data_IF_866039990817
#
_entry.id   IF_866039990817
#
_cell.length_a   1.000
_cell.length_b   1.000
_cell.length_c   1.000
_cell.angle_alpha   90.00
_cell.angle_beta   90.00
_cell.angle_gamma   90.00
#
_symmetry.space_group_name_H-M   'P 1'
#
loop_
_entity.id
_entity.type
_entity.pdbx_description
1 polymer ?
#
# COMPACT_ATOMS: atom_id res chain seq x y z
N UNK A 1 3.03 -28.15 5.67
CA UNK A 1 3.14 -27.87 4.70
C UNK A 1 4.01 -26.51 4.05
N UNK A 2 5.06 -27.58 3.20
CA UNK A 2 6.10 -26.59 3.06
C UNK A 2 5.65 -25.43 2.08
N UNK A 3 6.58 -24.15 2.12
CA UNK A 3 6.23 -23.28 1.24
C UNK A 3 6.92 -23.55 -0.28
N UNK A 4 6.20 -23.45 -1.65
CA UNK A 4 6.84 -23.45 -2.68
C UNK A 4 8.16 -23.05 -3.12
N UNK A 5 9.18 -24.01 -2.93
CA UNK A 5 10.22 -24.06 -3.13
C UNK A 5 10.76 -23.26 -4.59
N UNK A 6 11.64 -22.13 -4.25
CA UNK A 6 12.27 -21.30 -5.39
C UNK A 6 12.73 -21.81 -6.60
N UNK A 7 13.04 -20.93 -7.78
CA UNK A 7 14.14 -20.41 -8.39
C UNK A 7 13.82 -19.76 -9.36
N UNK A 8 13.69 -18.43 -9.56
CA UNK A 8 14.38 -18.13 -10.18
C UNK A 8 15.11 -16.49 -10.45
N UNK A 9 15.70 -15.73 -10.97
CA UNK A 9 16.30 -14.80 -10.40
C UNK A 9 16.02 -13.63 -11.75
N UNK A 10 15.07 -12.91 -11.40
CA UNK A 10 15.33 -11.87 -12.19
C UNK A 10 14.01 -10.77 -11.93
N UNK A 11 14.91 -9.10 -12.35
CA UNK A 11 13.66 -8.14 -12.02
C UNK A 11 12.21 -8.62 -12.17
N UNK A 12 11.48 -7.70 -10.43
CA UNK A 12 10.25 -7.31 -10.23
C UNK A 12 8.71 -7.31 -11.47
N UNK A 13 7.97 -7.95 -10.86
CA UNK A 13 6.82 -6.76 -10.86
C UNK A 13 5.95 -6.38 -9.58
N UNK A 14 6.54 -5.46 -8.77
CA UNK A 14 5.50 -5.09 -8.06
C UNK A 14 3.99 -5.18 -8.19
N UNK A 15 3.21 -6.34 -8.08
CA UNK A 15 2.00 -7.19 -8.37
C UNK A 15 1.17 -5.73 -7.77
N UNK A 16 0.71 -4.31 -8.15
CA UNK A 16 -0.47 -3.67 -7.67
C UNK A 16 -1.81 -4.12 -8.16
N UNK A 17 -2.29 -4.39 -6.93
CA UNK A 17 -3.94 -4.91 -7.49
C UNK A 17 -4.47 -3.51 -6.82
N UNK A 18 -5.93 -2.76 -7.54
CA UNK A 18 -6.65 -1.66 -7.22
C UNK A 18 -7.41 -2.96 -6.31
N UNK A 19 -7.75 -2.25 -5.19
CA UNK A 19 -8.55 -3.15 -3.89
C UNK A 19 -9.98 -1.95 -4.85
N UNK A 20 -11.19 -3.08 -5.02
CA UNK A 20 -12.75 -2.20 -5.26
C UNK A 20 -13.40 -2.64 -3.82
N UNK A 21 -13.79 -1.73 -2.75
CA UNK A 21 -14.99 -1.98 -1.95
C UNK A 21 -14.85 -1.20 -1.12
N UNK A 22 -15.94 -1.13 0.03
CA UNK A 22 -16.14 0.38 0.36
C UNK A 22 -14.55 0.27 1.83
N UNK A 23 -14.07 1.62 1.83
CA UNK A 23 -12.90 2.06 2.76
C UNK A 23 -11.74 1.81 1.90
N UNK A 24 -11.91 2.32 0.73
CA UNK A 24 -10.60 1.99 -0.29
C UNK A 24 -9.08 2.72 -0.07
N UNK A 25 -8.34 1.12 -0.43
CA UNK A 25 -6.76 1.16 -0.56
C UNK A 25 -6.73 1.58 -2.07
N UNK A 26 -6.32 2.15 -2.63
CA UNK A 26 -5.93 2.87 -4.08
C UNK A 26 -5.27 1.47 -4.08
N UNK A 27 -3.97 1.14 -4.22
CA UNK A 27 -3.21 0.27 -4.63
C UNK A 27 -2.88 -0.87 -3.60
N UNK A 28 -2.70 -2.15 -3.88
CA UNK A 28 -2.06 -2.72 -3.04
C UNK A 28 -1.07 -3.75 -3.78
N UNK A 29 0.11 -3.73 -3.21
CA UNK A 29 1.53 -3.93 -3.92
C UNK A 29 2.02 -5.21 -2.77
N UNK A 30 3.20 -5.67 -3.69
CA UNK A 30 4.14 -6.92 -2.76
C UNK A 30 5.58 -6.44 -3.19
N UNK A 31 6.42 -6.11 -2.44
CA UNK A 31 7.64 -6.32 -2.76
C UNK A 31 8.27 -6.81 -1.47
N UNK A 32 8.93 -8.47 -1.85
CA UNK A 32 9.37 -9.45 -1.05
C UNK A 32 8.36 -9.50 -0.15
N UNK A 33 9.05 -9.88 1.27
CA UNK A 33 7.67 -9.71 2.60
C UNK A 33 6.91 -8.93 3.12
N UNK A 34 7.40 -7.14 1.97
CA UNK A 34 5.95 -6.25 2.04
C UNK A 34 5.05 -6.24 1.68
N UNK A 35 4.31 -6.28 2.59
CA UNK A 35 2.60 -5.68 1.45
C UNK A 35 2.67 -3.84 1.74
N UNK A 36 2.44 -3.31 0.79
CA UNK A 36 2.41 -2.17 1.24
C UNK A 36 0.88 -1.66 0.39
N UNK A 37 0.14 -1.12 1.38
CA UNK A 37 -1.04 -0.47 0.73
C UNK A 37 -1.20 0.94 0.80
N UNK A 38 -1.24 1.16 -0.40
CA UNK A 38 -0.95 2.54 -1.12
C UNK A 38 -2.05 3.57 -1.22
N UNK A 39 -1.76 4.93 -1.18
CA UNK A 39 -2.75 6.04 -1.22
C UNK A 39 -2.23 6.73 -2.66
N UNK A 40 -2.61 7.00 -3.46
CA UNK A 40 -2.54 7.90 -4.98
C UNK A 40 -3.18 8.94 -4.95
N UNK A 41 -1.85 10.05 -4.55
CA UNK A 41 -2.44 11.47 -4.84
C UNK A 41 -2.24 12.43 -6.48
N UNK A 42 -3.02 13.13 -6.81
CA UNK A 42 -3.02 14.16 -7.44
C UNK A 42 -2.06 15.17 -7.28
N UNK A 43 -0.65 15.89 -7.57
CA UNK A 43 -0.06 17.02 -6.88
C UNK A 43 -0.94 18.01 -8.17
N UNK A 44 -1.41 19.19 -7.59
CA UNK A 44 -1.28 20.47 -8.35
C UNK A 44 -0.17 21.25 -8.03
N UNK A 45 0.78 21.38 -7.14
CA UNK A 45 1.36 22.74 -6.76
C UNK A 45 2.55 21.95 -5.95
N UNK A 46 3.73 23.08 -5.80
CA UNK A 46 4.80 22.50 -4.50
C UNK A 46 4.63 22.61 -3.04
N UNK A 47 3.93 23.07 -2.37
CA UNK A 47 3.71 23.59 -1.08
C UNK A 47 2.30 22.41 -0.60
N UNK A 48 1.44 21.92 -1.49
CA UNK A 48 0.68 20.74 -1.26
C UNK A 48 1.38 19.46 -1.16
N UNK A 49 2.44 19.67 -0.82
CA UNK A 49 3.63 18.78 -0.18
C UNK A 49 3.21 18.10 1.20
N UNK A 50 2.04 18.42 2.08
CA UNK A 50 1.29 18.03 3.42
C UNK A 50 0.25 17.33 3.47
N UNK A 51 -0.09 16.68 2.38
CA UNK A 51 -1.55 15.94 2.56
C UNK A 51 -1.39 15.12 2.93
N UNK A 52 -1.41 15.45 4.74
CA UNK A 52 -1.43 14.49 5.67
C UNK A 52 -2.63 13.61 5.74
N UNK A 53 -2.60 11.88 5.08
CA UNK A 53 -4.01 11.25 4.81
C UNK A 53 -4.39 11.59 6.42
N UNK A 54 -6.06 12.03 6.14
CA UNK A 54 -6.86 12.56 7.26
C UNK A 54 -6.89 11.37 8.01
N UNK A 55 -7.30 11.49 9.62
CA UNK A 55 -7.44 10.51 10.59
C UNK A 55 -8.53 9.73 9.98
N UNK A 56 -9.68 10.04 9.77
CA UNK A 56 -10.81 8.97 8.83
C UNK A 56 -10.22 8.55 7.75
N UNK A 57 -9.60 8.84 6.74
CA UNK A 57 -9.38 8.29 5.56
C UNK A 57 -8.22 6.96 6.60
N UNK A 58 -7.30 7.42 7.12
CA UNK A 58 -6.38 6.32 7.79
C UNK A 58 -7.27 5.67 8.34
N UNK A 59 -8.71 5.64 9.22
CA UNK A 59 -9.32 4.45 9.64
C UNK A 59 -10.36 3.78 8.88
N UNK A 60 -9.89 3.84 7.38
CA UNK A 60 -10.84 3.60 6.34
C UNK A 60 -9.97 2.16 5.87
N UNK A 61 -8.72 3.01 5.34
CA UNK A 61 -7.32 2.51 4.98
C UNK A 61 -7.30 0.99 5.83
N UNK A 62 -7.24 1.35 7.01
CA UNK A 62 -6.99 0.10 8.40
C UNK A 62 -7.95 -1.10 7.93
N UNK A 63 -9.24 -0.50 8.07
CA UNK A 63 -10.42 -1.57 7.57
C UNK A 63 -10.28 -2.29 6.83
N UNK A 64 -9.76 -2.09 5.36
CA UNK A 64 -9.82 -2.29 4.42
C UNK A 64 -8.41 -2.91 4.60
N UNK A 65 -7.50 -2.73 4.84
CA UNK A 65 -6.40 -3.71 5.18
C UNK A 65 -6.25 -4.87 5.74
N UNK A 66 -7.09 -4.56 7.20
CA UNK A 66 -7.81 -5.57 7.99
C UNK A 66 -8.31 -6.56 7.26
N UNK A 67 -9.61 -6.20 6.98
CA UNK A 67 -10.65 -7.41 5.12
C UNK A 67 -9.03 -8.25 4.88
N UNK A 68 -8.35 -7.34 4.10
CA UNK A 68 -7.42 -7.92 3.08
C UNK A 68 -6.71 -8.75 3.41
N UNK A 69 -5.94 -8.24 4.70
CA UNK A 69 -5.19 -9.58 5.46
C UNK A 69 -5.92 -10.80 5.77
N UNK A 70 -7.17 -11.02 6.32
CA UNK A 70 -8.05 -11.89 6.73
C UNK A 70 -8.39 -12.62 5.63
N UNK A 71 -8.54 -11.96 3.85
CA UNK A 71 -8.56 -12.86 2.97
C UNK A 71 -7.54 -13.15 2.39
N UNK A 72 -6.36 -12.70 2.96
CA UNK A 72 -4.90 -13.41 2.66
C UNK A 72 -4.14 -13.75 3.74
N UNK A 73 -4.57 -14.64 3.61
CA UNK A 73 -3.87 -15.46 5.45
C UNK A 73 -2.60 -15.87 4.82
N UNK A 74 -2.06 -16.14 3.91
CA UNK A 74 -0.58 -16.13 3.50
C UNK A 74 -0.09 -14.57 4.03
N UNK A 75 0.14 -14.10 4.12
CA UNK A 75 0.75 -12.78 4.26
C UNK A 75 1.03 -12.66 5.67
N UNK A 76 0.51 -13.61 6.42
CA UNK A 76 0.65 -13.40 7.81
C UNK A 76 2.64 -13.58 8.20
N UNK A 77 3.00 -12.75 9.34
CA UNK A 77 4.38 -12.32 9.32
C UNK A 77 5.04 -11.96 8.40
N UNK A 78 4.21 -11.07 7.32
CA UNK A 78 4.91 -10.00 6.42
C UNK A 78 4.62 -8.75 6.98
N UNK A 79 5.96 -7.77 6.80
CA UNK A 79 5.62 -6.10 7.34
C UNK A 79 4.53 -5.66 6.02
N UNK A 80 3.73 -5.14 6.91
CA UNK A 80 2.21 -4.00 6.62
C UNK A 80 2.92 -2.93 6.60
N UNK A 81 2.41 -1.82 5.01
CA UNK A 81 3.07 -0.64 5.54
C UNK A 81 2.42 0.28 4.59
N UNK A 82 2.02 1.17 5.41
CA UNK A 82 1.26 2.56 4.59
C UNK A 82 2.30 3.74 3.58
N UNK A 83 2.33 3.28 2.63
CA UNK A 83 2.36 3.97 1.65
C UNK A 83 2.01 5.26 0.46
N UNK A 84 2.63 6.53 -0.04
CA UNK A 84 2.12 7.52 -0.84
C UNK A 84 2.41 7.20 -2.25
N UNK A 85 1.76 7.66 -3.17
CA UNK A 85 2.51 7.44 -4.65
C UNK A 85 1.16 8.53 -5.02
N UNK A 86 2.67 9.66 -5.40
CA UNK A 86 2.32 11.25 -5.69
C UNK A 86 2.61 11.54 -7.50
N UNK A 87 1.64 11.61 -7.84
CA UNK A 87 1.32 11.52 -9.53
C UNK A 87 1.16 13.54 -9.96
N UNK A 88 2.06 13.71 -11.37
CA UNK A 88 2.18 15.52 -11.13
C UNK A 88 2.00 15.57 -12.61
N UNK A 89 1.23 16.27 -13.62
CA UNK A 89 1.73 16.73 -14.98
C UNK A 89 3.24 16.39 -15.10
N UNK A 90 3.24 15.69 -16.20
CA UNK A 90 4.98 15.83 -16.51
C UNK A 90 5.78 15.61 -15.93
N UNK A 91 5.79 14.94 -14.70
CA UNK A 91 6.83 14.52 -13.70
C UNK A 91 6.23 12.59 -13.55
N UNK A 92 7.79 12.12 -13.28
CA UNK A 92 7.36 10.51 -13.14
C UNK A 92 6.74 10.92 -11.54
N UNK A 93 6.00 9.21 -11.13
CA UNK A 93 5.20 8.96 -9.90
C UNK A 93 6.64 9.37 -9.03
N UNK A 94 6.39 9.95 -8.02
CA UNK A 94 6.51 10.07 -6.70
C UNK A 94 6.68 8.86 -5.41
N UNK A 95 7.26 7.76 -5.28
CA UNK A 95 6.45 6.80 -4.35
C UNK A 95 7.32 6.96 -3.16
N UNK A 96 6.39 7.59 -1.66
CA UNK A 96 6.81 7.71 -0.17
C UNK A 96 6.43 6.67 0.14
N UNK A 97 7.48 5.84 0.44
CA UNK A 97 7.51 4.80 1.83
C UNK A 97 7.06 4.79 2.87
N UNK A 98 6.32 4.29 3.91
CA UNK A 98 5.66 4.87 5.06
C UNK A 98 5.55 6.15 5.15
N UNK A 99 4.59 6.58 4.24
CA UNK A 99 3.99 8.07 4.60
C UNK A 99 2.71 8.13 5.70
N UNK A 100 2.65 6.71 6.16
CA UNK A 100 1.69 7.41 7.04
C UNK A 100 1.04 5.84 7.90
N UNK A 101 1.15 6.15 9.24
CA UNK A 101 1.12 4.53 10.11
C UNK A 101 -0.30 3.70 9.62
N UNK A 102 -0.01 2.14 10.20
CA UNK A 102 -1.04 1.38 9.99
C UNK A 102 -1.21 0.58 11.53
N UNK A 103 -2.11 1.29 12.05
CA UNK A 103 -2.54 0.61 13.48
C UNK A 103 -3.71 -0.51 13.02
N UNK A 104 -2.92 -1.89 12.80
CA UNK A 104 -3.54 -3.14 12.71
C UNK A 104 -4.17 -4.18 13.82
N UNK A 105 -3.43 -3.57 14.98
CA UNK A 105 -3.71 -4.67 16.23
C UNK A 105 -4.82 -4.04 16.55
N UNK A 106 -5.45 -4.55 17.21
CA UNK A 106 -7.16 -4.26 17.67
C UNK A 106 -7.63 -5.15 18.12
#
# INVERSE_FOLDING_TARGET
MAPPSGRDVGRSPCGARRAQGPGEIDLIAQRGRTICFIEVKARATLPEAQSAITEIKRRRIERAARQWITRNRWSVGYTMRGDAIFIAPRRLPLHLAEAYSLDLVG
#
